data_IF_990317723811
#
_entry.id   IF_990317723811
#
_cell.length_a   1.000
_cell.length_b   1.000
_cell.length_c   1.000
_cell.angle_alpha   90.00
_cell.angle_beta   90.00
_cell.angle_gamma   90.00
#
_symmetry.space_group_name_H-M   'P 1'
#
loop_
_entity.id
_entity.type
_entity.pdbx_description
1 polymer ?
#
# COMPACT_ATOMS: atom_id res chain seq x y z
N UNK A 1 45.14 -26.05 -1.69
CA UNK A 1 44.22 -25.56 -0.43
C UNK A 1 42.84 -24.75 -1.22
N UNK A 2 41.84 -24.94 -1.53
CA UNK A 2 41.26 -24.56 -2.29
C UNK A 2 40.45 -23.00 -1.62
N UNK A 3 40.98 -21.84 -2.27
CA UNK A 3 40.31 -20.20 -1.47
C UNK A 3 39.24 -20.10 -1.35
N UNK A 4 38.56 -20.65 -1.47
CA UNK A 4 37.15 -20.97 -1.13
C UNK A 4 36.73 -21.26 0.45
N UNK A 5 37.37 -21.88 0.89
CA UNK A 5 37.49 -22.48 2.53
C UNK A 5 38.22 -21.37 3.47
N UNK A 6 38.89 -20.49 2.58
CA UNK A 6 40.15 -19.29 3.28
C UNK A 6 38.67 -18.35 3.15
N UNK A 7 38.03 -18.13 2.15
CA UNK A 7 37.12 -16.96 1.92
C UNK A 7 36.26 -16.98 2.87
N UNK A 8 35.34 -18.47 2.91
CA UNK A 8 34.43 -18.51 4.07
C UNK A 8 34.48 -18.09 5.45
N UNK A 9 36.27 -18.73 6.05
CA UNK A 9 36.69 -18.38 7.11
C UNK A 9 37.27 -17.05 7.66
N UNK A 10 37.52 -16.14 6.23
CA UNK A 10 37.58 -14.86 6.53
C UNK A 10 36.28 -14.07 6.82
N UNK A 11 35.77 -14.18 5.96
CA UNK A 11 34.32 -13.64 6.02
C UNK A 11 33.24 -13.82 7.55
N UNK A 12 33.64 -15.02 7.57
CA UNK A 12 33.37 -15.59 9.54
C UNK A 12 33.84 -14.79 10.21
N UNK A 13 35.27 -14.93 10.68
CA UNK A 13 35.85 -13.86 11.36
C UNK A 13 35.60 -12.52 11.31
N UNK A 14 35.22 -12.09 10.08
CA UNK A 14 35.28 -10.58 9.81
C UNK A 14 33.73 -10.24 10.61
N UNK A 15 32.91 -10.89 10.62
CA UNK A 15 31.46 -10.87 10.94
C UNK A 15 31.60 -10.60 12.28
N UNK A 16 32.33 -11.82 13.39
CA UNK A 16 32.22 -11.69 14.64
C UNK A 16 32.93 -10.70 15.08
N UNK A 17 33.60 -9.93 14.57
CA UNK A 17 34.20 -8.99 14.83
C UNK A 17 33.34 -7.64 15.06
N UNK A 18 32.11 -8.00 14.52
CA UNK A 18 31.34 -6.86 14.55
C UNK A 18 30.46 -6.65 15.47
N UNK A 19 30.13 -6.35 16.81
CA UNK A 19 29.76 -6.68 18.16
C UNK A 19 29.07 -4.56 18.14
N UNK A 20 27.93 -4.55 17.66
CA UNK A 20 27.39 -3.37 18.03
C UNK A 20 27.51 -3.43 19.57
N UNK A 21 27.98 -2.15 19.77
CA UNK A 21 28.23 -1.41 21.33
C UNK A 21 26.50 -1.25 21.77
N UNK A 22 25.89 -2.02 22.29
CA UNK A 22 24.10 -1.90 22.67
C UNK A 22 24.01 -0.76 23.79
N UNK A 23 24.86 -0.08 23.75
CA UNK A 23 24.56 0.76 25.48
C UNK A 23 25.13 1.78 24.66
N UNK A 24 26.03 2.22 23.72
CA UNK A 24 25.90 3.08 22.75
C UNK A 24 24.86 3.29 22.17
N UNK A 25 24.57 2.17 21.77
CA UNK A 25 23.31 2.45 20.85
C UNK A 25 21.82 2.92 21.65
N UNK A 26 21.67 2.50 22.94
CA UNK A 26 20.60 2.69 23.44
C UNK A 26 20.94 4.18 24.50
N UNK A 27 22.09 4.61 24.67
CA UNK A 27 22.51 5.87 24.65
C UNK A 27 22.22 6.62 23.85
N UNK A 28 22.34 6.74 22.28
CA UNK A 28 21.99 6.99 20.87
C UNK A 28 20.61 7.61 20.99
N UNK A 29 20.30 6.26 21.45
CA UNK A 29 18.15 6.70 20.87
C UNK A 29 17.44 7.56 22.41
N UNK A 30 18.26 7.76 23.31
CA UNK A 30 17.64 8.07 24.36
C UNK A 30 18.12 9.65 24.53
N UNK A 31 19.07 9.94 24.04
CA UNK A 31 19.85 11.47 23.47
C UNK A 31 19.08 12.30 22.45
N UNK A 32 18.30 11.19 21.67
CA UNK A 32 17.66 11.45 20.49
C UNK A 32 16.02 11.85 20.74
N UNK A 33 15.81 11.22 21.95
CA UNK A 33 14.34 11.14 22.74
C UNK A 33 14.31 12.62 23.21
N UNK A 34 15.07 12.40 24.39
CA UNK A 34 15.45 13.78 24.98
C UNK A 34 15.60 15.05 24.40
N UNK A 35 16.04 15.25 23.13
CA UNK A 35 16.41 16.27 21.77
C UNK A 35 15.07 16.11 21.43
N UNK A 36 14.40 15.30 21.07
CA UNK A 36 12.79 15.55 20.60
C UNK A 36 11.57 16.29 21.61
N UNK A 37 11.99 15.81 23.26
CA UNK A 37 10.94 16.38 23.81
C UNK A 37 11.23 17.65 24.18
N UNK A 38 12.31 18.03 23.97
CA UNK A 38 12.91 19.32 24.33
C UNK A 38 12.48 20.35 23.03
N UNK A 39 12.65 19.84 21.49
CA UNK A 39 11.89 20.48 20.92
C UNK A 39 10.43 20.60 20.70
N UNK A 40 9.83 19.78 20.89
CA UNK A 40 8.13 20.13 21.57
C UNK A 40 8.27 20.72 22.72
N UNK A 41 8.87 20.88 23.76
CA UNK A 41 8.73 22.02 24.44
C UNK A 41 9.25 23.59 24.30
N UNK A 42 10.15 23.64 23.59
CA UNK A 42 10.66 24.80 23.01
C UNK A 42 9.53 25.59 21.81
N UNK A 43 8.66 24.32 21.06
CA UNK A 43 7.89 24.68 19.95
C UNK A 43 6.77 25.45 20.68
N UNK A 44 6.01 25.04 22.30
CA UNK A 44 5.45 25.61 23.19
C UNK A 44 5.31 26.76 23.87
N UNK A 45 6.87 26.93 23.67
CA UNK A 45 7.04 28.46 24.18
C UNK A 45 7.42 29.27 23.15
N UNK A 46 7.65 29.03 22.15
CA UNK A 46 7.57 30.51 20.90
C UNK A 46 6.21 30.91 20.59
N UNK A 47 5.15 30.42 21.21
CA UNK A 47 3.75 31.25 20.98
C UNK A 47 3.00 31.90 22.00
N UNK A 48 3.77 32.90 22.72
CA UNK A 48 2.74 33.81 23.66
C UNK A 48 3.51 34.81 24.92
N UNK A 49 3.25 35.70 24.83
CA UNK A 49 3.16 37.39 25.69
C UNK A 49 2.52 37.79 24.85
N UNK A 50 1.53 38.39 25.14
CA UNK A 50 1.13 39.05 26.90
C UNK A 50 -0.11 39.48 26.67
N UNK A 51 -0.59 39.49 28.39
CA UNK A 51 -1.60 39.87 29.25
C UNK A 51 -2.75 40.83 28.56
N UNK A 52 -3.96 40.15 29.60
CA UNK A 52 -4.94 40.97 30.01
C UNK A 52 -5.21 40.49 31.41
N UNK A 53 -5.30 41.19 32.51
CA UNK A 53 -5.73 40.68 33.67
C UNK A 53 -7.24 41.45 33.71
N UNK A 54 -7.63 40.91 34.47
CA UNK A 54 -9.27 41.55 35.11
C UNK A 54 -9.16 40.29 36.24
N UNK A 55 -9.14 41.20 37.66
CA UNK A 55 -9.93 40.57 38.55
C UNK A 55 -11.27 41.06 39.19
N UNK A 56 -11.39 40.16 39.40
CA UNK A 56 -12.50 39.80 40.81
C UNK A 56 -13.27 39.03 41.87
N UNK A 57 -12.27 39.09 43.60
CA UNK A 57 -12.30 38.47 44.12
C UNK A 57 -13.46 38.24 44.37
N UNK A 58 -14.56 37.24 45.36
CA UNK A 58 -14.24 37.02 46.77
C UNK A 58 -14.89 35.77 47.21
N UNK A 59 -14.09 35.00 47.85
CA UNK A 59 -14.45 34.31 48.90
C UNK A 59 -15.54 33.43 49.10
N UNK A 60 -15.64 31.65 49.47
CA UNK A 60 -14.75 30.73 50.43
C UNK A 60 -14.70 29.71 50.66
N UNK A 61 -14.00 28.12 50.43
CA UNK A 61 -13.93 27.58 50.78
C UNK A 61 -14.88 26.28 51.38
N UNK A 62 -14.54 24.82 50.99
CA UNK A 62 -14.05 24.18 51.61
C UNK A 62 -13.78 22.83 50.24
N UNK A 63 -12.33 22.42 49.49
CA UNK A 63 -11.80 20.89 49.69
C UNK A 63 -12.35 20.24 48.80
N UNK A 64 -11.92 19.59 47.36
CA UNK A 64 -10.90 19.25 47.15
C UNK A 64 -11.53 17.88 46.02
N UNK A 65 -10.61 18.52 45.03
CA UNK A 65 -10.90 17.59 43.84
C UNK A 65 -11.19 17.31 42.59
N UNK A 66 -11.31 18.28 41.49
CA UNK A 66 -11.20 19.17 40.03
C UNK A 66 -12.22 17.92 39.11
N UNK A 67 -13.13 19.19 38.88
CA UNK A 67 -13.84 18.55 37.48
C UNK A 67 -13.49 18.84 36.33
N UNK A 68 -13.73 17.56 35.44
CA UNK A 68 -14.02 17.98 34.37
C UNK A 68 -14.57 19.26 33.30
N UNK A 69 -13.92 19.47 32.35
CA UNK A 69 -14.74 19.97 31.12
C UNK A 69 -14.90 21.35 31.31
N UNK A 70 -13.86 21.94 29.80
CA UNK A 70 -14.40 23.56 29.23
C UNK A 70 -13.74 22.87 28.09
N UNK A 71 -14.66 22.77 26.39
CA UNK A 71 -14.05 23.16 25.22
C UNK A 71 -13.12 24.37 24.97
N UNK A 72 -12.09 24.10 24.56
CA UNK A 72 -11.27 24.92 23.24
C UNK A 72 -11.02 23.95 22.52
N UNK A 73 -11.49 24.89 21.16
CA UNK A 73 -10.99 24.19 19.87
C UNK A 73 -9.83 24.01 19.86
N UNK A 74 -9.53 22.32 19.11
CA UNK A 74 -8.26 22.27 18.63
C UNK A 74 -7.93 22.59 17.56
N UNK A 75 -6.94 23.59 17.20
CA UNK A 75 -6.32 23.03 15.65
C UNK A 75 -6.00 22.11 15.32
N UNK A 76 -6.20 20.96 14.68
CA UNK A 76 -5.88 19.85 14.59
C UNK A 76 -4.69 19.88 13.54
N UNK A 77 -3.51 20.25 13.73
CA UNK A 77 -2.47 19.71 12.62
C UNK A 77 -2.57 18.57 12.77
N UNK A 78 -2.42 18.65 10.81
CA UNK A 78 -2.17 17.54 10.02
C UNK A 78 -0.87 17.16 9.86
N UNK A 79 -0.58 16.59 10.78
CA UNK A 79 0.76 15.77 11.02
C UNK A 79 1.08 14.64 9.86
N UNK A 80 1.67 14.52 8.48
CA UNK A 80 1.95 13.70 7.74
C UNK A 80 2.81 12.53 8.80
N UNK A 81 2.95 11.20 8.45
CA UNK A 81 4.31 10.61 9.17
C UNK A 81 5.54 10.96 8.39
N UNK A 82 6.74 10.83 9.13
CA UNK A 82 7.82 11.42 8.70
C UNK A 82 8.16 10.28 7.58
N UNK A 83 8.98 10.16 6.81
CA UNK A 83 9.58 9.51 5.71
C UNK A 83 10.14 8.31 6.46
N UNK A 84 10.52 7.27 6.53
CA UNK A 84 11.37 5.59 6.71
C UNK A 84 12.66 6.25 5.63
N UNK A 85 14.02 6.57 6.01
CA UNK A 85 14.69 6.49 5.34
C UNK A 85 15.29 5.65 5.06
N UNK A 86 15.74 5.34 3.67
CA UNK A 86 16.79 4.49 2.80
C UNK A 86 17.93 5.52 2.79
N UNK A 87 19.30 4.54 2.85
CA UNK A 87 20.64 5.33 2.89
C UNK A 87 20.96 6.01 1.53
N UNK A 88 21.89 6.62 1.87
CA UNK A 88 22.75 7.59 0.99
C UNK A 88 23.10 7.05 -0.63
N UNK A 89 22.17 7.85 -1.61
CA UNK A 89 23.21 8.05 -2.83
C UNK A 89 22.62 9.54 -2.92
N UNK A 90 23.43 9.90 -3.66
CA UNK A 90 23.08 11.69 -3.97
C UNK A 90 22.51 11.69 -5.41
N UNK A 91 21.53 11.64 -5.27
CA UNK A 91 20.24 12.43 -6.10
C UNK A 91 19.37 12.82 -5.36
N UNK A 92 19.42 14.18 -5.50
CA UNK A 92 18.43 14.84 -4.65
C UNK A 92 16.89 14.45 -4.96
N UNK A 93 15.93 14.81 -4.15
CA UNK A 93 14.37 14.56 -5.12
C UNK A 93 14.16 16.03 -5.98
N UNK A 94 13.90 15.23 -7.04
CA UNK A 94 13.19 15.33 -8.19
C UNK A 94 12.01 16.25 -8.51
N UNK A 95 12.06 17.33 -7.65
CA UNK A 95 10.64 18.33 -8.04
C UNK A 95 10.78 19.40 -8.80
N UNK A 96 9.79 19.92 -9.33
CA UNK A 96 9.62 20.81 -10.62
C UNK A 96 10.15 22.34 -9.74
N UNK A 97 10.03 23.60 -10.95
CA UNK A 97 10.72 24.58 -10.92
C UNK A 97 10.15 25.49 -10.12
N UNK A 98 8.23 24.94 -9.57
CA UNK A 98 7.89 26.28 -8.88
C UNK A 98 6.74 26.62 -9.95
N UNK A 99 6.24 26.31 -11.06
CA UNK A 99 5.75 27.15 -11.81
C UNK A 99 3.86 28.06 -11.53
N UNK A 100 3.60 26.73 -10.42
CA UNK A 100 2.80 26.20 -10.12
C UNK A 100 2.63 26.67 -8.37
N UNK A 101 1.66 27.61 -7.67
CA UNK A 101 2.16 27.40 -6.31
C UNK A 101 1.22 26.91 -5.54
N UNK A 102 1.45 26.82 -4.16
CA UNK A 102 0.33 26.03 -3.29
C UNK A 102 -0.86 26.88 -3.10
N UNK A 103 -1.17 27.94 -3.71
CA UNK A 103 -2.27 28.58 -3.30
C UNK A 103 -2.90 28.45 -5.00
N UNK A 104 -2.52 28.44 -6.04
CA UNK A 104 -2.81 28.41 -7.08
C UNK A 104 -3.52 26.86 -7.18
N UNK A 105 -2.79 25.46 -6.77
CA UNK A 105 -3.38 24.18 -6.73
C UNK A 105 -4.26 24.68 -5.76
N UNK A 106 -4.48 25.19 -4.67
CA UNK A 106 -6.01 25.89 -3.70
C UNK A 106 -7.04 25.82 -4.71
N UNK A 107 -6.57 27.53 -5.32
CA UNK A 107 -7.45 27.83 -6.14
C UNK A 107 -8.25 26.83 -7.30
N UNK A 108 -6.99 26.11 -7.81
CA UNK A 108 -7.70 25.02 -9.08
C UNK A 108 -8.72 24.20 -8.44
N UNK A 109 -8.17 23.40 -7.26
CA UNK A 109 -9.18 22.56 -6.74
C UNK A 109 -10.62 22.94 -6.19
N UNK A 110 -10.83 24.41 -5.61
CA UNK A 110 -12.10 25.16 -5.58
C UNK A 110 -12.67 25.34 -6.79
N UNK A 111 -11.94 25.86 -8.09
CA UNK A 111 -12.79 26.12 -9.11
C UNK A 111 -13.60 24.91 -9.83
N UNK A 112 -13.31 23.43 -9.11
CA UNK A 112 -13.68 22.64 -9.92
C UNK A 112 -14.83 21.46 -9.05
N UNK A 113 -14.51 22.10 -7.74
CA UNK A 113 -16.03 21.81 -6.67
C UNK A 113 -16.95 22.36 -7.18
N UNK A 114 -18.62 21.38 -6.59
CA UNK A 114 -19.43 21.82 -7.41
C UNK A 114 -20.28 23.32 -6.13
N UNK A 115 -19.97 24.07 -5.79
CA UNK A 115 -20.34 24.87 -5.11
C UNK A 115 -19.48 24.52 -3.81
N UNK A 116 -19.83 24.66 -2.52
CA UNK A 116 -19.62 24.71 -1.28
C UNK A 116 -18.46 25.18 -0.96
N UNK A 117 -17.75 25.20 0.69
CA UNK A 117 -16.77 25.63 1.04
C UNK A 117 -15.33 24.54 1.40
N UNK A 118 -14.45 25.35 1.04
CA UNK A 118 -12.99 24.34 1.35
C UNK A 118 -12.55 24.96 1.98
N UNK A 119 -12.44 24.34 3.89
CA UNK A 119 -12.11 24.94 4.58
C UNK A 119 -10.44 24.46 5.32
N UNK A 120 -9.93 24.92 5.73
CA UNK A 120 -8.35 24.42 6.12
C UNK A 120 -7.53 23.99 4.77
N UNK A 121 -7.47 24.38 3.51
CA UNK A 121 -6.61 23.59 2.94
C UNK A 121 -4.87 23.46 2.87
N UNK A 122 -5.02 22.83 2.32
CA UNK A 122 -3.29 22.50 2.46
C UNK A 122 -2.93 22.77 1.32
N UNK A 123 -1.78 23.38 0.61
CA UNK A 123 -1.44 23.17 -0.91
C UNK A 123 0.01 22.99 -0.39
N UNK A 124 0.69 22.13 -1.64
CA UNK A 124 1.87 22.19 -2.36
C UNK A 124 2.14 22.17 -3.68
N UNK A 125 2.62 22.96 -4.37
CA UNK A 125 3.07 23.68 -5.59
C UNK A 125 3.95 22.69 -6.47
N UNK A 126 4.56 23.14 -7.59
CA UNK A 126 5.36 22.02 -8.25
C UNK A 126 6.89 22.14 -8.27
N UNK A 127 7.11 23.16 -7.11
CA UNK A 127 8.11 23.23 -6.27
C UNK A 127 8.37 22.05 -5.07
N UNK A 128 7.28 21.09 -4.99
CA UNK A 128 7.60 19.89 -3.86
C UNK A 128 7.78 18.62 -4.63
N UNK A 129 7.80 17.48 -4.80
CA UNK A 129 8.02 16.20 -5.31
C UNK A 129 6.71 15.94 -5.39
N UNK A 130 5.48 15.94 -4.65
CA UNK A 130 4.22 15.64 -4.60
C UNK A 130 3.47 17.03 -5.21
N UNK A 131 3.12 17.48 -5.77
CA UNK A 131 2.33 18.68 -5.83
C UNK A 131 0.84 18.21 -4.93
N UNK A 132 0.01 18.97 -4.26
CA UNK A 132 -1.16 18.19 -3.45
C UNK A 132 -1.83 19.63 -3.49
N UNK A 133 -3.37 19.06 -3.47
CA UNK A 133 -4.49 20.33 -2.34
C UNK A 133 -5.09 19.34 -1.60
N UNK A 134 -5.16 19.59 -0.48
CA UNK A 134 -6.39 19.16 0.39
C UNK A 134 -7.43 19.95 1.33
N UNK A 135 -8.15 19.43 1.82
CA UNK A 135 -8.95 19.88 2.84
C UNK A 135 -10.19 19.56 3.15
N UNK A 136 -11.24 20.32 3.97
CA UNK A 136 -12.46 20.02 4.12
C UNK A 136 -13.32 20.72 3.32
N UNK A 137 -14.16 20.24 2.72
CA UNK A 137 -15.24 20.28 2.15
C UNK A 137 -16.45 20.04 2.67
N UNK A 138 -17.26 21.28 2.47
CA UNK A 138 -18.71 20.93 3.16
C UNK A 138 -19.61 21.80 1.87
N UNK A 139 -20.47 20.92 1.28
CA UNK A 139 -21.57 21.08 0.58
C UNK A 139 -22.73 21.12 1.18
N UNK A 140 -22.81 21.83 2.59
CA UNK A 140 -23.80 22.12 3.63
C UNK A 140 -24.97 20.31 4.00
N UNK A 141 -23.89 19.26 3.57
CA UNK A 141 -25.11 18.03 3.56
C UNK A 141 -23.76 17.40 4.93
N UNK A 142 -22.62 18.35 5.11
CA UNK A 142 -21.84 17.84 6.27
C UNK A 142 -20.19 17.57 5.26
N UNK A 143 -19.47 17.79 6.51
CA UNK A 143 -17.77 17.90 6.37
C UNK A 143 -17.29 16.86 5.32
N UNK A 144 -16.45 16.67 4.78
CA UNK A 144 -15.91 15.50 3.90
C UNK A 144 -14.40 15.90 4.04
N UNK A 145 -13.72 15.12 4.01
CA UNK A 145 -12.13 15.15 3.62
C UNK A 145 -12.12 14.87 2.26
N UNK A 146 -11.34 16.09 1.95
CA UNK A 146 -10.84 15.82 0.42
C UNK A 146 -9.38 15.91 -0.15
N UNK A 147 -8.73 15.19 -1.24
CA UNK A 147 -7.31 15.29 -1.21
C UNK A 147 -7.06 14.88 -2.89
N UNK A 148 -5.97 15.68 -3.27
CA UNK A 148 -5.76 15.59 -4.93
C UNK A 148 -4.52 15.47 -4.98
N UNK A 149 -3.31 14.76 -5.41
CA UNK A 149 -2.06 14.64 -5.82
C UNK A 149 -1.91 14.57 -7.08
N UNK A 150 -0.69 15.53 -7.68
CA UNK A 150 -0.73 14.95 -9.26
C UNK A 150 0.88 14.16 -9.04
N UNK A 151 1.10 13.48 -9.87
CA UNK A 151 2.62 12.85 -10.36
C UNK A 151 2.83 12.62 -12.07
N UNK A 152 3.95 12.17 -12.29
CA UNK A 152 4.59 11.92 -13.47
C UNK A 152 5.06 10.47 -13.66
N UNK A 153 4.24 9.73 -13.82
CA UNK A 153 4.33 8.30 -14.21
C UNK A 153 4.56 7.34 -15.57
N UNK A 154 5.30 6.52 -16.21
CA UNK A 154 5.01 5.89 -17.04
C UNK A 154 3.96 5.32 -17.34
N UNK A 155 3.22 5.90 -18.79
CA UNK A 155 1.70 5.27 -19.20
C UNK A 155 1.98 3.93 -19.82
N UNK A 156 2.98 3.66 -19.79
CA UNK A 156 2.67 1.91 -20.14
C UNK A 156 3.15 1.07 -19.08
N UNK A 157 4.12 1.44 -17.76
CA UNK A 157 4.61 1.14 -16.74
C UNK A 157 3.53 0.71 -15.72
N UNK A 158 3.97 -0.36 -15.11
CA UNK A 158 2.88 -1.57 -13.86
C UNK A 158 2.51 -0.77 -12.92
N UNK A 159 3.10 0.58 -12.48
CA UNK A 159 2.45 1.40 -11.21
C UNK A 159 0.86 1.67 -11.99
N UNK A 160 1.28 2.52 -13.17
CA UNK A 160 0.32 2.91 -13.93
C UNK A 160 -0.68 2.23 -14.31
N UNK A 161 -0.82 0.57 -14.17
CA UNK A 161 -1.58 -0.30 -14.50
C UNK A 161 -2.23 -0.53 -13.22
N UNK A 162 -1.34 -0.53 -12.03
CA UNK A 162 -1.84 -0.89 -10.78
C UNK A 162 -2.91 -0.32 -10.68
N UNK A 163 -2.53 1.24 -10.50
CA UNK A 163 -3.23 2.77 -9.91
C UNK A 163 -4.97 3.05 -10.65
N UNK A 164 -5.15 2.07 -12.11
CA UNK A 164 -5.98 2.37 -12.95
C UNK A 164 -7.07 1.41 -13.19
N UNK A 165 -6.49 0.06 -12.69
CA UNK A 165 -7.30 -1.25 -12.44
C UNK A 165 -8.18 -1.16 -10.99
N UNK A 166 -8.85 -2.19 -11.53
CA UNK A 166 -10.26 -2.29 -10.42
C UNK A 166 -9.06 -3.43 -9.82
N UNK A 167 -9.34 -3.53 -8.60
CA UNK A 167 -8.67 -4.75 -7.51
C UNK A 167 -9.80 -5.70 -7.72
N UNK A 168 -9.60 -6.65 -6.77
CA UNK A 168 -10.23 -8.13 -7.54
C UNK A 168 -11.24 -8.04 -6.23
N UNK A 169 -12.74 -7.74 -6.20
CA UNK A 169 -13.76 -7.92 -5.46
C UNK A 169 -13.69 -8.98 -4.15
N UNK A 170 -12.92 -10.42 -4.43
CA UNK A 170 -13.01 -11.42 -4.00
C UNK A 170 -11.59 -10.74 -2.82
N UNK A 171 -10.81 -10.34 -3.14
CA UNK A 171 -9.44 -9.72 -2.13
C UNK A 171 -10.12 -8.52 -1.50
N UNK A 172 -10.75 -7.72 -1.84
CA UNK A 172 -10.65 -5.90 -1.44
C UNK A 172 -12.28 -5.99 -1.64
N UNK A 173 -13.33 -6.02 -0.77
CA UNK A 173 -14.81 -5.15 -0.76
C UNK A 173 -14.53 -4.06 -1.31
N UNK A 174 -15.76 -3.46 -2.46
CA UNK A 174 -15.89 -2.49 -2.40
C UNK A 174 -17.63 -2.26 -2.80
N UNK A 175 -17.75 -1.27 -2.90
CA UNK A 175 -19.10 -0.86 -3.46
C UNK A 175 -19.23 -0.71 -5.08
N UNK A 176 -18.30 -0.06 -5.53
CA UNK A 176 -18.44 0.07 -7.27
C UNK A 176 -16.74 0.65 -7.51
N UNK A 177 -16.61 -0.19 -8.47
CA UNK A 177 -15.61 0.06 -9.33
C UNK A 177 -15.67 -0.17 -10.90
N UNK A 178 -14.66 1.16 -11.50
CA UNK A 178 -15.28 1.12 -13.03
C UNK A 178 -13.91 1.77 -13.57
N UNK A 179 -13.13 0.53 -14.68
CA UNK A 179 -11.59 1.41 -15.32
C UNK A 179 -11.98 1.73 -16.47
N UNK A 180 -11.51 2.90 -17.38
CA UNK A 180 -12.24 3.29 -18.63
C UNK A 180 -10.99 3.76 -19.11
N UNK A 181 -11.21 3.13 -20.79
CA UNK A 181 -10.34 3.71 -22.13
C UNK A 181 -11.22 4.90 -22.28
N UNK A 182 -10.05 6.42 -22.22
CA UNK A 182 -11.14 7.79 -22.77
C UNK A 182 -10.64 8.22 -24.48
N UNK A 183 -11.40 8.70 -24.76
CA UNK A 183 -10.94 8.67 -26.46
C UNK A 183 -9.65 9.41 -26.51
N UNK A 184 -8.86 10.04 -25.69
CA UNK A 184 -7.54 10.34 -25.88
C UNK A 184 -6.56 9.26 -25.82
N UNK A 185 -7.04 8.05 -25.34
CA UNK A 185 -6.37 6.72 -24.82
C UNK A 185 -5.72 6.57 -23.17
N UNK A 186 -6.54 8.09 -22.47
CA UNK A 186 -6.03 8.09 -21.26
C UNK A 186 -6.80 6.70 -20.52
N UNK A 187 -6.32 6.24 -19.50
CA UNK A 187 -6.97 5.59 -18.39
C UNK A 187 -7.72 6.15 -17.44
N UNK A 188 -8.69 5.83 -16.82
CA UNK A 188 -9.64 6.60 -15.86
C UNK A 188 -10.08 4.99 -14.94
N UNK A 189 -9.38 5.34 -13.53
CA UNK A 189 -10.21 4.68 -12.33
C UNK A 189 -11.21 4.98 -11.54
N UNK A 190 -12.57 4.56 -11.30
CA UNK A 190 -13.48 5.37 -10.60
C UNK A 190 -13.66 4.15 -9.72
N UNK A 191 -13.84 5.00 -8.20
CA UNK A 191 -13.51 3.61 -7.22
C UNK A 191 -14.62 4.25 -5.75
N UNK A 192 -15.27 3.32 -5.46
CA UNK A 192 -15.87 3.34 -4.29
C UNK A 192 -16.32 2.50 -3.26
N UNK A 193 -16.11 2.21 -2.42
CA UNK A 193 -15.33 1.56 -1.50
C UNK A 193 -14.96 2.33 0.29
N UNK A 194 -14.37 1.48 1.55
CA UNK A 194 -14.09 2.05 2.34
C UNK A 194 -12.92 2.18 2.70
N UNK A 195 -12.07 2.92 3.03
CA UNK A 195 -10.66 3.82 4.20
C UNK A 195 -10.27 2.07 4.18
N UNK A 196 -10.80 1.45 5.08
CA UNK A 196 -10.76 -0.32 5.62
C UNK A 196 -11.49 -1.26 4.91
N UNK A 197 -10.21 -1.95 4.03
CA UNK A 197 -10.85 -3.57 3.62
C UNK A 197 -11.64 -4.36 4.72
N UNK A 198 -11.01 -4.40 5.76
CA UNK A 198 -11.74 -4.80 6.84
C UNK A 198 -13.11 -4.09 7.69
N UNK A 199 -13.24 -3.47 7.08
CA UNK A 199 -14.71 -2.48 7.56
C UNK A 199 -14.77 -2.14 9.23
N UNK A 200 -13.92 -2.41 9.82
CA UNK A 200 -13.59 -1.98 11.21
C UNK A 200 -13.99 -0.13 11.63
N UNK A 201 -14.29 0.53 10.40
CA UNK A 201 -14.91 2.06 10.45
C UNK A 201 -16.11 1.96 9.17
N UNK A 202 -17.12 2.78 9.31
CA UNK A 202 -17.83 3.00 8.35
C UNK A 202 -17.33 4.20 7.71
N UNK A 203 -16.11 4.64 7.40
CA UNK A 203 -15.37 5.81 6.96
C UNK A 203 -15.30 5.01 5.51
N UNK A 204 -16.44 5.80 4.41
CA UNK A 204 -16.21 5.63 3.23
C UNK A 204 -15.09 6.36 2.19
N UNK A 205 -14.64 5.88 1.35
CA UNK A 205 -13.54 6.49 0.14
C UNK A 205 -14.17 6.12 -1.24
N UNK A 206 -14.50 7.41 -1.75
CA UNK A 206 -14.61 7.71 -3.12
C UNK A 206 -12.95 8.08 -3.86
N UNK A 207 -12.52 7.44 -5.07
CA UNK A 207 -11.41 7.61 -5.61
C UNK A 207 -11.33 8.06 -7.24
N UNK A 208 -11.04 8.96 -7.45
CA UNK A 208 -11.22 8.53 -8.92
C UNK A 208 -9.04 8.92 -9.36
N UNK A 209 -8.72 7.94 -10.55
CA UNK A 209 -7.21 7.97 -10.54
C UNK A 209 -7.34 7.80 -12.52
N UNK A 210 -6.42 9.03 -13.02
CA UNK A 210 -6.39 9.71 -14.10
C UNK A 210 -4.81 9.13 -14.30
N UNK A 211 -4.76 8.32 -15.69
CA UNK A 211 -3.44 8.35 -16.33
C UNK A 211 -3.08 8.55 -17.62
N UNK A 212 -2.56 9.75 -18.28
CA UNK A 212 -2.78 10.37 -19.66
C UNK A 212 -1.77 9.48 -20.29
N UNK A 213 -1.30 9.52 -21.60
CA UNK A 213 -0.85 9.37 -22.93
C UNK A 213 0.62 9.91 -22.74
N UNK A 214 0.89 11.06 -21.92
CA UNK A 214 1.63 11.76 -21.91
C UNK A 214 2.42 11.50 -20.47
N UNK A 215 2.07 10.45 -19.70
CA UNK A 215 2.45 9.92 -18.06
C UNK A 215 1.87 11.04 -17.05
N UNK A 216 1.13 11.58 -17.43
CA UNK A 216 0.17 12.76 -16.76
C UNK A 216 -0.84 11.34 -15.41
N UNK A 217 -0.32 11.78 -14.37
CA UNK A 217 -1.19 11.10 -13.19
C UNK A 217 -2.17 12.26 -12.13
N UNK A 218 -3.60 12.12 -12.00
CA UNK A 218 -4.18 12.54 -11.50
C UNK A 218 -5.10 11.82 -10.35
N UNK A 219 -5.09 12.07 -8.95
CA UNK A 219 -5.72 11.07 -8.37
C UNK A 219 -6.19 12.11 -7.39
N UNK A 220 -7.56 11.66 -6.95
CA UNK A 220 -8.45 12.68 -6.30
C UNK A 220 -9.25 11.60 -5.18
N UNK A 221 -9.34 11.45 -3.86
CA UNK A 221 -9.95 10.93 -3.45
C UNK A 221 -10.43 12.00 -2.30
N UNK A 222 -11.75 11.26 -1.35
CA UNK A 222 -12.47 12.14 -0.88
C UNK A 222 -13.25 10.60 -0.15
N UNK A 223 -13.35 11.15 1.54
CA UNK A 223 -14.24 10.66 2.54
C UNK A 223 -15.58 11.24 3.06
N UNK A 224 -16.58 10.51 3.71
CA UNK A 224 -17.77 10.81 4.12
C UNK A 224 -17.26 11.36 5.50
N UNK A 225 -16.01 11.67 6.27
CA UNK A 225 -15.65 12.04 7.20
C UNK A 225 -14.63 13.30 7.25
N UNK A 226 -14.63 14.33 8.02
CA UNK A 226 -13.99 15.21 8.14
C UNK A 226 -12.29 14.94 7.99
N UNK A 227 -11.98 13.99 8.18
CA UNK A 227 -10.73 13.66 7.96
C UNK A 227 -10.40 11.42 7.35
N UNK A 228 -9.37 11.05 6.81
CA UNK A 228 -9.33 10.19 6.50
C UNK A 228 -9.90 8.80 7.86
N UNK A 229 -9.00 9.27 8.93
CA UNK A 229 -8.75 8.34 9.99
C UNK A 229 -9.34 9.34 11.59
N UNK A 230 -9.96 8.36 12.51
CA UNK A 230 -9.90 8.76 13.99
C UNK A 230 -10.90 9.85 13.81
N UNK A 231 -12.01 10.34 12.93
CA UNK A 231 -12.89 11.24 13.15
C UNK A 231 -14.09 10.43 12.71
N UNK A 232 -15.40 10.52 13.20
CA UNK A 232 -16.12 9.98 13.18
C UNK A 232 -16.79 10.28 11.77
N UNK A 233 -17.68 9.44 10.87
CA UNK A 233 -18.36 9.90 9.79
C UNK A 233 -19.44 11.14 10.23
N UNK A 234 -19.24 11.95 8.98
CA UNK A 234 -20.17 13.38 9.60
C UNK A 234 -21.62 13.13 7.93
N UNK A 235 -21.29 12.27 7.16
CA UNK A 235 -22.30 11.89 5.96
C UNK A 235 -22.23 10.41 5.64
N UNK A 236 -23.52 10.15 4.85
CA UNK A 236 -23.27 9.17 4.27
C UNK A 236 -22.67 8.51 3.41
N UNK A 237 -22.53 9.39 2.40
CA UNK A 237 -21.33 9.39 1.48
C UNK A 237 -20.87 10.14 1.04
N UNK A 238 -19.22 10.27 0.53
CA UNK A 238 -18.56 11.48 0.21
C UNK A 238 -19.31 12.30 -0.92
N UNK A 239 -18.94 13.40 -0.83
CA UNK A 239 -19.59 14.55 -1.38
C UNK A 239 -19.42 14.43 -2.86
N UNK A 240 -18.68 14.29 -3.97
CA UNK A 240 -18.63 14.74 -5.14
C UNK A 240 -19.32 13.38 -6.03
N UNK A 241 -19.98 13.03 -7.06
CA UNK A 241 -20.30 12.03 -7.82
C UNK A 241 -19.49 11.57 -8.54
N UNK A 242 -20.01 10.41 -8.98
CA UNK A 242 -18.63 9.66 -10.24
C UNK A 242 -18.39 11.00 -11.09
N UNK A 243 -19.22 11.18 -11.94
CA UNK A 243 -18.92 12.45 -12.74
C UNK A 243 -18.69 13.27 -12.17
N UNK A 244 -18.63 14.12 -11.64
CA UNK A 244 -17.98 15.66 -10.79
C UNK A 244 -16.45 14.64 -10.75
N UNK A 245 -16.10 13.26 -9.65
CA UNK A 245 -14.76 13.13 -9.88
C UNK A 245 -14.10 12.77 -10.89
N UNK A 246 -14.70 12.29 -12.10
CA UNK A 246 -14.01 12.13 -13.09
C UNK A 246 -13.85 13.73 -14.35
N UNK A 247 -14.82 14.77 -14.07
CA UNK A 247 -14.48 16.07 -14.09
C UNK A 247 -13.31 16.53 -13.38
N UNK A 248 -13.13 16.58 -12.31
CA UNK A 248 -12.14 16.91 -11.92
C UNK A 248 -10.72 16.16 -12.22
N UNK A 249 -10.65 14.80 -12.12
CA UNK A 249 -9.25 14.29 -12.36
C UNK A 249 -9.07 14.37 -14.01
N UNK A 250 -9.99 14.68 -15.09
CA UNK A 250 -9.81 15.01 -16.33
C UNK A 250 -9.70 16.52 -16.57
N UNK A 251 -9.66 17.74 -15.42
CA UNK A 251 -9.51 19.08 -15.84
C UNK A 251 -8.03 19.49 -16.37
N UNK A 252 -8.13 20.26 -17.34
CA UNK A 252 -6.40 20.56 -18.47
C UNK A 252 -6.12 21.34 -17.12
N UNK A 253 -6.64 22.26 -15.92
CA UNK A 253 -5.92 22.85 -15.03
C UNK A 253 -4.99 22.07 -14.55
N UNK A 254 -4.73 21.11 -14.14
CA UNK A 254 -3.47 20.41 -13.73
C UNK A 254 -2.58 20.41 -14.56
N UNK A 255 -2.17 20.58 -15.87
CA UNK A 255 -1.22 20.08 -16.87
C UNK A 255 -0.10 21.14 -16.67
N UNK A 256 -0.60 22.64 -15.96
CA UNK A 256 0.79 23.49 -15.74
C UNK A 256 1.76 22.62 -14.45
N UNK A 257 1.18 22.30 -13.57
CA UNK A 257 1.86 21.67 -12.31
C UNK A 257 2.08 20.69 -13.12
N UNK A 258 1.64 19.05 -13.89
CA UNK A 258 2.30 18.38 -14.25
C UNK A 258 3.22 18.83 -15.26
N UNK A 259 3.31 19.77 -16.14
CA UNK A 259 4.63 19.43 -16.94
C UNK A 259 5.64 20.17 -16.06
N UNK A 260 5.38 21.02 -15.50
CA UNK A 260 6.21 21.58 -14.26
C UNK A 260 7.39 20.40 -13.51
N UNK A 261 6.32 19.32 -13.56
CA UNK A 261 7.25 18.26 -12.51
C UNK A 261 8.23 17.29 -14.00
N UNK A 262 9.52 16.81 -13.64
CA UNK A 262 10.36 15.88 -14.01
C UNK A 262 9.53 14.71 -14.95
N UNK A 263 10.03 14.37 -16.34
CA UNK A 263 9.60 13.08 -17.18
C UNK A 263 9.70 12.07 -15.94
N UNK A 264 8.82 11.18 -16.23
CA UNK A 264 9.09 10.09 -15.63
C UNK A 264 10.36 8.93 -16.45
N UNK A 265 10.71 8.39 -15.59
CA UNK A 265 11.53 7.03 -16.29
C UNK A 265 11.15 6.36 -16.71
N UNK A 266 11.27 5.87 -17.93
CA UNK A 266 10.51 4.93 -18.62
C UNK A 266 10.78 3.57 -17.52
N UNK A 267 9.55 2.48 -17.43
CA UNK A 267 10.10 1.61 -16.77
C UNK A 267 10.64 0.62 -17.29
N UNK A 268 11.23 0.08 -16.83
CA UNK A 268 12.86 -0.36 -17.83
C UNK A 268 11.34 -2.06 -18.17
N UNK A 269 10.85 -1.60 -19.53
CA UNK A 269 10.31 -3.13 -20.03
C UNK A 269 11.14 -3.81 -20.27
N UNK A 270 10.21 -5.35 -19.64
CA UNK A 270 10.90 -6.57 -19.52
C UNK A 270 11.18 -6.56 -20.99
N UNK A 271 12.53 -7.39 -21.30
CA UNK A 271 12.70 -7.59 -22.52
C UNK A 271 11.83 -8.64 -22.85
N UNK A 272 11.25 -8.83 -23.83
CA UNK A 272 10.33 -10.25 -24.79
C UNK A 272 11.33 -11.12 -24.55
N UNK A 273 11.26 -11.97 -24.11
CA UNK A 273 12.23 -13.46 -24.27
C UNK A 273 13.62 -13.36 -23.36
N UNK A 274 13.84 -12.74 -22.40
CA UNK A 274 14.55 -12.68 -21.03
C UNK A 274 13.83 -13.74 -20.47
N UNK A 275 14.23 -14.77 -20.15
CA UNK A 275 13.61 -15.78 -19.21
C UNK A 275 13.90 -15.83 -17.78
N UNK A 276 14.12 -14.92 -17.14
CA UNK A 276 14.55 -14.25 -15.49
C UNK A 276 14.22 -15.78 -14.78
N UNK A 277 14.90 -16.05 -14.47
CA UNK A 277 14.21 -17.25 -13.19
C UNK A 277 13.65 -17.39 -12.37
N UNK A 278 12.25 -18.18 -11.96
CA UNK A 278 10.91 -17.67 -11.24
C UNK A 278 11.50 -17.28 -10.09
N UNK A 279 12.50 -17.27 -9.14
CA UNK A 279 12.49 -16.49 -7.97
C UNK A 279 13.00 -14.65 -8.18
N UNK A 280 13.51 -15.05 -9.55
CA UNK A 280 13.93 -13.24 -9.52
C UNK A 280 12.65 -12.64 -10.24
N UNK A 281 11.68 -13.22 -10.66
CA UNK A 281 10.50 -12.73 -11.42
C UNK A 281 9.64 -12.31 -9.60
N UNK A 282 8.04 -11.67 -10.11
CA UNK A 282 7.04 -10.84 -9.74
C UNK A 282 6.54 -12.56 -9.54
N UNK A 283 6.32 -12.51 -7.97
CA UNK A 283 5.16 -14.03 -7.64
C UNK A 283 3.86 -13.98 -8.22
N UNK A 284 3.06 -12.96 -8.83
CA UNK A 284 2.23 -13.06 -9.49
C UNK A 284 2.24 -13.71 -10.98
N UNK A 285 3.31 -12.94 -11.55
CA UNK A 285 4.03 -13.20 -12.93
C UNK A 285 4.32 -14.68 -13.12
N UNK A 286 5.24 -15.09 -11.47
CA UNK A 286 5.44 -16.63 -11.50
C UNK A 286 4.87 -18.08 -11.58
N UNK A 287 3.74 -17.45 -11.02
CA UNK A 287 2.43 -18.16 -10.94
C UNK A 287 1.59 -18.30 -11.66
N UNK A 288 1.58 -16.93 -12.42
CA UNK A 288 0.66 -17.77 -13.78
C UNK A 288 1.41 -18.19 -15.02
N UNK A 289 2.98 -18.13 -15.32
CA UNK A 289 4.18 -18.83 -16.34
C UNK A 289 3.70 -20.31 -15.51
N UNK A 290 3.94 -20.57 -14.37
CA UNK A 290 3.87 -21.98 -13.77
C UNK A 290 2.16 -22.76 -13.73
N UNK A 291 1.15 -22.05 -14.18
CA UNK A 291 -0.31 -22.37 -14.29
C UNK A 291 -0.14 -22.75 -15.76
N UNK A 292 0.52 -21.97 -16.85
CA UNK A 292 0.07 -21.92 -18.05
C UNK A 292 1.13 -22.66 -18.41
N UNK A 293 2.35 -23.23 -17.87
CA UNK A 293 3.55 -24.42 -18.58
C UNK A 293 3.07 -25.79 -17.85
N UNK A 294 2.30 -25.88 -16.68
CA UNK A 294 1.41 -27.06 -16.49
C UNK A 294 0.09 -27.56 -17.50
N UNK A 295 0.05 -26.93 -18.21
CA UNK A 295 -1.34 -27.06 -19.10
C UNK A 295 -2.63 -27.08 -18.43
N UNK A 296 -2.76 -25.86 -17.25
CA UNK A 296 -4.19 -25.54 -16.65
C UNK A 296 -4.57 -24.37 -17.18
N UNK A 297 -5.77 -25.00 -18.20
CA UNK A 297 -6.55 -24.05 -19.01
C UNK A 297 -7.85 -23.66 -18.42
N UNK A 298 -7.91 -23.23 -17.26
CA UNK A 298 -9.34 -23.57 -16.23
C UNK A 298 -9.14 -21.58 -16.45
N UNK A 299 -10.58 -20.88 -16.58
CA UNK A 299 -10.30 -19.57 -16.29
C UNK A 299 -9.86 -19.07 -15.72
N UNK A 300 -8.97 -17.34 -15.37
CA UNK A 300 -8.71 -16.78 -14.72
C UNK A 300 -9.82 -15.92 -14.28
N UNK A 301 -10.61 -15.79 -13.38
CA UNK A 301 -11.65 -14.74 -12.98
C UNK A 301 -10.47 -13.65 -12.73
N UNK A 302 -9.71 -13.43 -11.32
CA UNK A 302 -8.83 -12.52 -11.27
C UNK A 302 -7.68 -13.01 -10.69
N UNK A 303 -6.25 -12.24 -10.96
CA UNK A 303 -5.03 -12.34 -10.34
C UNK A 303 -4.70 -10.80 -9.74
N UNK A 304 -3.43 -11.28 -9.42
CA UNK A 304 -2.98 -10.11 -8.78
C UNK A 304 -1.62 -10.18 -7.43
N UNK A 305 -0.56 -9.50 -7.10
CA UNK A 305 -0.39 -9.76 -6.23
C UNK A 305 1.36 -8.58 -6.19
N UNK A 306 2.17 -8.13 -5.46
CA UNK A 306 3.50 -7.51 -5.98
C UNK A 306 4.51 -8.12 -4.81
N UNK A 307 5.74 -8.19 -5.69
CA UNK A 307 7.32 -8.68 -5.56
C UNK A 307 6.70 -10.23 -5.17
N UNK A 308 6.93 -9.90 -3.76
CA UNK A 308 7.13 -11.61 -3.04
C UNK A 308 5.37 -12.57 -3.21
N UNK A 309 4.54 -12.12 -3.11
CA UNK A 309 3.31 -11.99 -3.03
C UNK A 309 2.47 -11.86 -4.34
N UNK A 310 1.89 -13.58 -5.01
CA UNK A 310 1.14 -13.72 -5.86
C UNK A 310 -0.06 -14.65 -5.58
N UNK A 311 -1.24 -14.03 -6.29
CA UNK A 311 -2.13 -14.91 -6.26
C UNK A 311 -2.85 -14.92 -7.99
N UNK A 312 -3.81 -16.00 -8.35
CA UNK A 312 -4.73 -16.36 -9.11
C UNK A 312 -6.28 -16.96 -8.67
N UNK A 313 -7.26 -16.13 -8.70
CA UNK A 313 -8.83 -16.95 -8.51
C UNK A 313 -8.96 -17.56 -10.14
N UNK A 314 -9.20 -18.87 -9.81
CA UNK A 314 -9.93 -19.16 -11.07
C UNK A 314 -11.49 -19.97 -10.78
N UNK A 315 -12.41 -19.64 -11.77
CA UNK A 315 -13.45 -20.18 -12.17
C UNK A 315 -14.03 -20.81 -13.47
N UNK A 316 -13.75 -22.20 -12.67
CA UNK A 316 -14.76 -23.56 -13.54
C UNK A 316 -16.20 -23.54 -14.09
N UNK A 317 -16.66 -22.54 -13.79
CA UNK A 317 -18.50 -22.49 -13.42
C UNK A 317 -18.79 -23.49 -12.19
N UNK A 318 -18.07 -23.97 -11.77
CA UNK A 318 -18.56 -24.84 -10.40
C UNK A 318 -18.03 -24.04 -9.38
N UNK A 319 -17.43 -22.85 -9.35
CA UNK A 319 -17.32 -21.96 -8.21
C UNK A 319 -15.96 -21.65 -7.99
N UNK A 320 -15.78 -20.39 -7.62
CA UNK A 320 -14.52 -19.91 -7.53
C UNK A 320 -13.20 -20.56 -6.74
N UNK A 321 -12.09 -20.71 -7.43
CA UNK A 321 -11.46 -21.03 -6.26
C UNK A 321 -9.75 -19.90 -6.41
N UNK A 322 -9.32 -19.64 -5.32
CA UNK A 322 -8.01 -18.87 -4.77
C UNK A 322 -6.87 -19.85 -5.17
N UNK A 323 -5.64 -19.31 -5.22
CA UNK A 323 -4.21 -20.03 -5.39
C UNK A 323 -3.19 -18.95 -4.79
N UNK A 324 -2.68 -18.85 -3.89
CA UNK A 324 -1.41 -17.92 -3.62
C UNK A 324 -0.39 -18.17 -3.73
N UNK A 325 0.49 -17.58 -4.03
CA UNK A 325 2.23 -17.87 -3.44
C UNK A 325 2.80 -16.86 -2.96
N UNK A 326 3.42 -17.79 -2.07
CA UNK A 326 4.40 -16.87 -1.19
C UNK A 326 5.93 -17.11 -1.36
N UNK A 327 7.03 -16.11 -1.79
CA UNK A 327 8.47 -16.34 -1.05
C UNK A 327 9.10 -15.82 -0.48
N UNK A 328 10.01 -15.95 0.50
CA UNK A 328 10.55 -15.64 1.45
C UNK A 328 11.93 -15.96 1.65
N UNK A 329 12.45 -15.71 3.09
CA UNK A 329 13.69 -16.48 3.43
C UNK A 329 12.92 -17.16 5.01
N UNK A 330 12.89 -18.31 4.98
CA UNK A 330 13.57 -18.81 6.42
C UNK A 330 12.58 -20.41 6.80
N UNK A 331 13.47 -21.18 7.33
CA UNK A 331 13.04 -22.57 7.84
C UNK A 331 12.21 -22.88 9.33
N UNK A 332 11.58 -21.62 9.99
CA UNK A 332 10.61 -21.63 10.85
C UNK A 332 9.64 -22.39 10.21
N UNK A 333 9.17 -23.68 11.13
CA UNK A 333 8.31 -24.34 10.87
C UNK A 333 8.79 -25.47 10.28
N UNK A 334 9.67 -26.26 10.04
CA UNK A 334 10.46 -27.10 9.45
C UNK A 334 11.15 -28.46 10.30
N UNK A 335 11.05 -27.75 11.69
CA UNK A 335 12.15 -28.19 12.69
C UNK A 335 10.99 -29.29 13.27
N UNK A 336 11.61 -30.55 13.20
CA UNK A 336 10.22 -31.67 14.13
C UNK A 336 10.04 -32.20 12.68
N UNK A 337 9.76 -32.19 11.42
CA UNK A 337 8.71 -32.56 10.67
C UNK A 337 9.41 -34.04 10.23
N UNK A 338 8.92 -35.33 10.35
CA UNK A 338 9.01 -36.68 10.07
C UNK A 338 9.18 -37.19 8.70
N UNK A 339 9.33 -35.84 8.15
CA UNK A 339 9.61 -36.39 6.38
C UNK A 339 11.06 -35.70 5.58
N UNK A 340 11.30 -36.83 5.49
CA UNK A 340 12.96 -37.08 4.93
C UNK A 340 13.51 -35.41 3.48
N UNK A 341 13.96 -34.89 3.76
CA UNK A 341 14.17 -34.10 2.60
C UNK A 341 14.10 -34.66 1.51
N UNK A 342 13.84 -33.49 -0.03
CA UNK A 342 13.97 -34.99 -1.08
C UNK A 342 15.73 -34.36 -1.30
N UNK A 343 15.90 -35.35 -2.67
CA UNK A 343 17.37 -35.96 -2.99
C UNK A 343 18.60 -34.73 -2.80
N UNK A 344 17.40 -33.27 -3.57
CA UNK A 344 18.48 -32.12 -3.83
C UNK A 344 18.45 -31.54 -2.18
N UNK A 345 18.15 -31.96 -1.40
CA UNK A 345 17.91 -31.29 0.45
C UNK A 345 16.80 -30.48 0.21
N UNK A 346 15.80 -29.93 -0.55
CA UNK A 346 14.61 -29.61 -0.33
C UNK A 346 13.81 -30.23 1.14
N UNK A 347 13.75 -29.13 1.75
CA UNK A 347 12.37 -30.18 2.94
C UNK A 347 10.95 -29.32 2.13
N UNK A 348 9.77 -30.33 2.46
CA UNK A 348 8.60 -30.13 1.80
C UNK A 348 7.57 -30.27 3.42
N UNK A 349 6.75 -29.35 3.52
CA UNK A 349 5.72 -29.64 4.49
C UNK A 349 4.35 -29.24 3.79
N UNK A 350 3.29 -30.34 3.84
CA UNK A 350 2.07 -30.65 3.01
C UNK A 350 1.20 -30.22 4.08
N UNK A 351 0.53 -29.71 4.33
CA UNK A 351 -0.83 -29.84 4.98
C UNK A 351 -2.25 -29.52 4.05
N UNK A 352 -3.46 -29.68 4.40
CA UNK A 352 -4.88 -29.72 4.19
C UNK A 352 -5.58 -29.83 5.81
N UNK A 353 -6.67 -29.13 5.24
CA UNK A 353 -7.61 -28.79 6.69
C UNK A 353 -8.25 -27.19 6.45
N UNK A 354 -8.88 -27.13 7.40
CA UNK A 354 -9.68 -25.94 7.38
C UNK A 354 -8.95 -25.19 7.67
N UNK A 355 -9.45 -23.87 7.04
CA UNK A 355 -7.97 -22.18 6.69
C UNK A 355 -8.76 -21.52 7.71
N UNK A 356 -7.56 -20.62 8.29
CA UNK A 356 -7.57 -20.09 9.69
C UNK A 356 -8.83 -19.06 10.03
N UNK A 357 -9.32 -18.50 8.49
CA UNK A 357 -10.58 -17.85 8.13
C UNK A 357 -11.56 -18.21 7.41
N UNK A 358 -12.76 -17.74 7.63
CA UNK A 358 -14.10 -18.26 6.42
C UNK A 358 -14.91 -18.94 6.73
N UNK A 359 -15.50 -19.20 6.61
CA UNK A 359 -17.03 -20.23 7.20
C UNK A 359 -17.38 -21.61 6.25
N UNK A 360 -16.38 -22.75 6.51
CA UNK A 360 -16.34 -23.84 5.68
C UNK A 360 -15.21 -23.86 5.13
N UNK A 361 -14.57 -22.70 4.74
CA UNK A 361 -13.62 -22.85 4.24
C UNK A 361 -12.51 -23.76 4.31
N UNK A 362 -11.96 -24.38 3.48
CA UNK A 362 -10.66 -25.58 3.27
C UNK A 362 -9.46 -24.98 2.54
N UNK A 363 -7.85 -25.00 3.42
CA UNK A 363 -7.03 -24.83 2.87
C UNK A 363 -5.95 -26.06 2.72
N UNK A 364 -5.19 -25.71 1.43
CA UNK A 364 -4.24 -26.92 0.88
C UNK A 364 -3.00 -25.96 0.61
N UNK A 365 -1.82 -26.36 1.34
CA UNK A 365 -0.54 -25.90 1.49
C UNK A 365 0.13 -26.76 1.33
N UNK A 366 1.15 -26.06 0.35
CA UNK A 366 2.55 -26.88 0.05
C UNK A 366 3.37 -25.39 0.27
N UNK A 367 4.64 -26.54 1.01
CA UNK A 367 5.54 -25.36 1.91
C UNK A 367 7.04 -26.09 1.49
N UNK A 368 7.72 -25.08 1.29
CA UNK A 368 9.06 -25.83 0.63
C UNK A 368 9.86 -24.48 1.13
N UNK A 369 11.25 -25.42 1.49
CA UNK A 369 12.52 -24.91 1.85
C UNK A 369 13.82 -25.29 1.45
N UNK A 370 14.13 -24.52 0.61
CA UNK A 370 15.50 -25.13 -0.02
C UNK A 370 17.01 -24.37 0.94
N UNK A 371 17.60 -25.47 0.63
CA UNK A 371 19.13 -25.50 0.92
C UNK A 371 19.67 -24.14 0.84
N UNK A 372 19.61 -22.92 -0.12
CA UNK A 372 20.00 -21.88 0.17
C UNK A 372 19.02 -20.93 1.01
N UNK A 373 18.06 -21.47 1.21
CA UNK A 373 17.30 -20.50 2.19
C UNK A 373 15.71 -20.40 1.65
N UNK A 374 15.50 -20.40 0.10
CA UNK A 374 14.34 -19.95 -0.34
C UNK A 374 13.36 -20.67 0.16
N UNK A 375 12.18 -19.98 0.78
CA UNK A 375 10.76 -20.54 0.67
C UNK A 375 9.74 -20.33 -0.26
N UNK A 376 9.19 -21.16 -0.29
CA UNK A 376 7.92 -21.01 -1.49
C UNK A 376 6.66 -21.46 -1.01
N UNK A 377 5.65 -21.08 -0.71
CA UNK A 377 4.66 -21.54 0.00
C UNK A 377 3.49 -21.09 -1.26
N UNK A 378 2.90 -22.21 -1.79
CA UNK A 378 1.28 -22.32 -2.36
C UNK A 378 0.49 -23.11 -2.19
N UNK A 379 -0.81 -21.87 -1.47
CA UNK A 379 -1.85 -22.71 -0.89
C UNK A 379 -3.17 -22.53 -1.59
N UNK A 380 -3.85 -23.03 -1.64
CA UNK A 380 -5.47 -23.30 -2.41
C UNK A 380 -6.18 -23.08 -1.87
N UNK A 381 -7.42 -22.35 -1.93
CA UNK A 381 -8.95 -21.83 -1.20
C UNK A 381 -9.97 -22.83 -2.27
N UNK A 382 -11.08 -23.14 -1.41
CA UNK A 382 -12.56 -23.79 -2.23
C UNK A 382 -13.12 -22.12 -2.33
N UNK A 383 -12.38 -20.97 -2.17
CA UNK A 383 -13.50 -19.53 -1.90
C UNK A 383 -12.65 -18.63 -3.27
N UNK A 384 -12.99 -18.01 -3.23
CA UNK A 384 -12.53 -16.67 -3.91
C UNK A 384 -11.18 -15.74 -3.25
N UNK A 385 -11.74 -15.50 -1.95
CA UNK A 385 -10.84 -15.17 -0.79
C UNK A 385 -10.91 -15.96 0.51
N UNK A 386 -10.29 -15.18 1.64
CA UNK A 386 -9.60 -16.19 2.51
C UNK A 386 -10.88 -16.04 3.56
N UNK A 387 -11.31 -15.19 3.75
CA UNK A 387 -12.63 -14.61 4.74
C UNK A 387 -14.24 -14.21 4.27
N UNK A 388 -14.18 -15.03 3.40
CA UNK A 388 -15.68 -15.33 3.00
C UNK A 388 -16.39 -17.12 3.05
N UNK A 389 -17.23 -17.22 2.22
CA UNK A 389 -17.83 -18.65 2.56
C UNK A 389 -16.95 -19.68 1.44
N UNK A 390 -17.42 -21.09 1.64
CA UNK A 390 -16.65 -21.98 0.59
C UNK A 390 -17.92 -21.68 -0.70
N UNK A 391 -17.33 -21.60 -1.89
CA UNK A 391 -17.87 -21.56 -3.39
C UNK A 391 -17.89 -22.81 -3.71
N UNK A 392 -17.21 -23.95 -3.16
CA UNK A 392 -17.01 -25.22 -3.75
C UNK A 392 -16.33 -26.40 -2.73
N UNK A 393 -16.66 -27.40 -2.93
CA UNK A 393 -15.63 -28.32 -1.80
C UNK A 393 -14.58 -28.48 -1.61
N UNK A 394 -13.57 -28.36 -2.61
CA UNK A 394 -12.35 -28.52 -3.13
C UNK A 394 -11.50 -27.40 -3.59
N UNK A 395 -10.66 -26.79 -3.33
CA UNK A 395 -9.84 -26.14 -4.24
C UNK A 395 -9.45 -26.64 -5.56
N UNK A 396 -9.81 -25.63 -6.59
CA UNK A 396 -9.44 -26.21 -8.22
C UNK A 396 -8.06 -27.10 -8.42
N UNK A 397 -7.13 -26.81 -7.97
CA UNK A 397 -6.08 -27.18 -7.89
C UNK A 397 -5.71 -28.09 -7.06
N UNK A 398 -5.32 -29.32 -7.36
CA UNK A 398 -4.78 -30.28 -7.02
C UNK A 398 -3.70 -30.35 -5.87
N UNK A 399 -3.36 -31.29 -4.94
CA UNK A 399 -2.02 -31.25 -4.28
C UNK A 399 -0.64 -31.02 -4.85
N UNK A 400 -1.09 -32.26 -5.82
CA UNK A 400 0.50 -32.45 -6.52
C UNK A 400 0.53 -31.38 -7.77
N UNK A 401 -0.41 -30.69 -8.33
CA UNK A 401 -0.39 -29.11 -9.00
C UNK A 401 0.40 -28.34 -7.71
N UNK A 402 0.20 -28.59 -6.72
CA UNK A 402 0.69 -27.27 -5.83
C UNK A 402 2.02 -27.64 -5.62
N UNK A 403 2.07 -28.93 -5.59
CA UNK A 403 3.52 -29.54 -5.32
C UNK A 403 4.47 -29.47 -6.67
N UNK A 404 3.86 -29.38 -7.62
CA UNK A 404 4.69 -28.99 -8.81
C UNK A 404 4.93 -27.52 -8.98
N UNK A 405 3.87 -26.69 -8.49
CA UNK A 405 4.37 -25.06 -8.80
C UNK A 405 5.28 -24.82 -7.66
N UNK A 406 5.32 -25.27 -6.38
CA UNK A 406 6.30 -25.35 -5.28
C UNK A 406 7.35 -26.09 -5.36
N UNK A 407 7.95 -26.69 -6.14
CA UNK A 407 8.99 -27.85 -6.32
C UNK A 407 9.80 -27.00 -8.16
N UNK A 408 8.38 -26.06 -8.64
CA UNK A 408 9.07 -25.96 -9.93
C UNK A 408 10.82 -25.34 -10.24
N UNK A 409 11.24 -25.93 -11.38
CA UNK A 409 13.20 -25.86 -10.88
C UNK A 409 13.05 -24.56 -11.49
N UNK A 410 12.62 -23.70 -12.03
CA UNK A 410 12.98 -22.11 -12.46
C UNK A 410 13.04 -21.35 -11.36
N UNK A 411 12.87 -22.15 -9.79
CA UNK A 411 13.42 -21.49 -8.49
C UNK A 411 14.64 -21.60 -7.85
N UNK A 412 15.49 -22.90 -8.39
CA UNK A 412 16.64 -23.27 -8.20
C UNK A 412 17.60 -22.68 -8.65
N UNK A 413 18.80 -22.54 -8.16
CA UNK A 413 20.11 -21.71 -8.35
C UNK A 413 20.92 -21.88 -9.64
N UNK A 414 20.47 -23.07 -9.77
CA UNK A 414 21.68 -24.45 -10.38
C UNK A 414 20.72 -24.99 -11.54
N UNK A 415 19.90 -24.55 -12.42
CA UNK A 415 19.46 -24.86 -14.11
C UNK A 415 18.76 -23.79 -14.79
N UNK A 416 20.16 -23.01 -15.35
CA UNK A 416 20.05 -23.14 -16.69
C UNK A 416 20.19 -24.03 -17.74
#
# INVERSE_FOLDING_TARGET
>A
MPFEDDLGAALRSAGDGFTADRDALADAGERRGRRMVARRRQAAAAGGSVLALALIATAGAYAGGLLDGTGGAGTVNVAAPPPTSPGSDDKGPLAGSGTVSAEQMIANLRGLLPGGQLTEPVGRGSDDQVPLVSGVYDDGKGKAAISLGLSRVDPDGSNARATTECGDKNLQEYDDCQTEKLADGSRLLLHKGYEYPDRRADTKVWRAVLVTRQGFQVELSEWNAPAEKGVPVSRSNPPLTTDQLKTVVTSAVWHPALNDLPAPEPEPSARPGSSTALRDQDAAKALEDLVAGLGIEIPISSKGGEGPYGYIVFDDGKGKSLVRLSLGRSDSGFAGLNQPPLPDGTLVNVKQGPAEKGKGVIEWTVDTVRTDGLRVVVSAFNTANTSGTATREQPVLTLDQLKEIALAPGWNRTRN
#
